data_IF_189124160725
#
_entry.id   IF_189124160725
#
_cell.length_a   1.000
_cell.length_b   1.000
_cell.length_c   1.000
_cell.angle_alpha   90.00
_cell.angle_beta   90.00
_cell.angle_gamma   90.00
#
_symmetry.space_group_name_H-M   'P 1'
#
loop_
_entity.id
_entity.type
_entity.pdbx_description
1 polymer ?
#
# COMPACT_ATOMS: atom_id res chain seq x y z
N UNK A 1 4.41 -31.70 8.11
CA UNK A 1 3.55 -30.76 7.28
C UNK A 1 3.93 -30.31 5.80
N UNK A 2 2.82 -30.68 5.04
CA UNK A 2 3.58 -30.09 3.39
C UNK A 2 3.63 -28.23 3.69
N UNK A 3 4.67 -27.75 2.45
CA UNK A 3 5.14 -26.42 2.69
C UNK A 3 3.86 -25.83 2.62
N UNK A 4 3.29 -24.41 2.39
CA UNK A 4 2.46 -24.13 2.17
C UNK A 4 2.71 -23.33 0.60
N UNK A 5 1.72 -23.58 -0.40
CA UNK A 5 1.97 -23.15 -1.65
C UNK A 5 2.28 -21.49 -1.46
N UNK A 6 3.48 -21.03 -2.04
CA UNK A 6 3.36 -19.61 -2.24
C UNK A 6 2.66 -19.23 -3.52
N UNK A 7 1.25 -17.97 -2.99
CA UNK A 7 0.15 -17.60 -4.27
C UNK A 7 1.19 -17.00 -4.93
N UNK A 8 1.14 -17.53 -6.39
CA UNK A 8 1.57 -16.99 -7.81
C UNK A 8 1.21 -15.36 -8.01
N UNK A 9 1.87 -14.96 -8.44
CA UNK A 9 1.92 -13.25 -8.81
C UNK A 9 1.60 -13.09 -10.07
N UNK A 10 1.71 -14.13 -10.88
CA UNK A 10 1.40 -14.02 -12.44
C UNK A 10 0.30 -13.29 -13.10
N UNK A 11 -0.90 -14.06 -12.62
CA UNK A 11 -2.11 -13.42 -13.16
C UNK A 11 -2.26 -11.82 -12.80
N UNK A 12 -2.01 -11.74 -11.40
CA UNK A 12 -2.14 -10.22 -10.78
C UNK A 12 -1.07 -8.80 -11.63
N UNK A 13 0.24 -9.45 -12.01
CA UNK A 13 1.10 -8.74 -12.60
C UNK A 13 0.83 -8.62 -14.21
N UNK A 14 0.65 -9.79 -14.84
CA UNK A 14 -0.38 -9.34 -16.34
C UNK A 14 -1.50 -8.59 -16.46
N UNK A 15 -2.48 -8.43 -15.47
CA UNK A 15 -3.36 -7.37 -15.18
C UNK A 15 -2.88 -5.99 -15.03
N UNK A 16 -1.88 -6.31 -14.22
CA UNK A 16 -1.01 -4.85 -14.03
C UNK A 16 -0.66 -4.31 -15.00
N UNK A 17 0.08 -4.90 -16.20
CA UNK A 17 0.70 -4.18 -17.33
C UNK A 17 -0.77 -3.77 -18.45
N UNK A 18 -1.95 -4.54 -18.06
CA UNK A 18 -2.89 -4.73 -18.81
C UNK A 18 -3.68 -3.46 -18.58
N UNK A 19 -3.85 -3.49 -17.82
CA UNK A 19 -5.02 -2.37 -16.53
C UNK A 19 -4.71 -1.27 -16.24
N UNK A 20 -3.30 -0.67 -15.88
CA UNK A 20 -2.60 0.05 -15.15
C UNK A 20 -1.62 0.88 -15.85
N UNK A 21 -0.63 0.08 -16.09
CA UNK A 21 0.44 0.83 -17.22
C UNK A 21 -0.01 1.79 -18.45
N UNK A 22 -1.17 1.62 -19.14
CA UNK A 22 -1.57 2.61 -19.94
C UNK A 22 -2.48 3.41 -19.56
N UNK A 23 -2.71 3.59 -18.30
CA UNK A 23 -3.72 4.33 -17.62
C UNK A 23 -2.36 5.07 -17.25
N UNK A 24 -1.90 4.63 -16.23
CA UNK A 24 -0.39 5.51 -15.52
C UNK A 24 0.22 6.44 -17.15
N UNK A 25 0.31 5.84 -17.73
CA UNK A 25 0.96 6.77 -19.38
C UNK A 25 -0.13 7.82 -19.42
N UNK A 26 -1.36 7.41 -19.57
CA UNK A 26 -2.20 8.73 -19.55
C UNK A 26 -2.26 9.62 -19.16
N UNK A 27 -1.94 9.51 -17.44
CA UNK A 27 -1.10 10.47 -16.74
C UNK A 27 -0.08 11.45 -16.87
N UNK A 28 0.91 11.01 -17.96
CA UNK A 28 2.00 11.61 -18.37
C UNK A 28 2.84 11.33 -17.60
N UNK A 29 2.82 10.17 -17.03
CA UNK A 29 3.86 9.70 -16.45
C UNK A 29 4.84 8.36 -17.66
N UNK A 30 6.07 8.22 -17.63
CA UNK A 30 7.52 7.62 -18.25
C UNK A 30 8.28 6.93 -16.75
N UNK A 31 8.15 5.62 -17.73
CA UNK A 31 8.60 4.58 -16.97
C UNK A 31 7.90 3.15 -17.11
N UNK A 32 8.56 2.01 -16.10
CA UNK A 32 8.37 0.74 -16.30
C UNK A 32 7.72 -0.02 -14.59
N UNK A 33 7.06 -0.81 -15.05
CA UNK A 33 6.93 -1.25 -13.49
C UNK A 33 8.51 -1.86 -12.72
N UNK A 34 8.60 -1.59 -11.79
CA UNK A 34 8.00 -1.28 -10.57
C UNK A 34 7.32 0.41 -10.54
N UNK A 35 8.30 1.30 -11.89
CA UNK A 35 8.80 2.79 -11.10
C UNK A 35 8.53 3.74 -12.15
N UNK A 36 7.86 4.65 -12.28
CA UNK A 36 7.39 5.57 -13.19
C UNK A 36 7.51 6.92 -12.34
N UNK A 37 8.15 8.00 -13.53
CA UNK A 37 8.28 9.13 -12.87
C UNK A 37 7.42 10.47 -14.20
N UNK A 38 6.92 11.36 -13.30
CA UNK A 38 6.07 12.52 -14.40
C UNK A 38 7.08 13.88 -13.86
N UNK A 39 7.16 14.59 -14.86
CA UNK A 39 8.04 15.60 -14.89
C UNK A 39 6.97 16.63 -14.50
N UNK A 40 7.13 17.83 -14.06
CA UNK A 40 6.37 19.05 -13.47
C UNK A 40 7.05 20.35 -14.04
N UNK A 41 6.41 21.37 -13.94
CA UNK A 41 7.49 22.70 -14.36
C UNK A 41 8.05 22.88 -12.91
N UNK A 42 7.63 22.63 -11.77
CA UNK A 42 8.15 23.04 -10.42
C UNK A 42 8.50 21.99 -9.58
N UNK A 43 8.21 20.39 -9.52
CA UNK A 43 8.13 19.31 -9.33
C UNK A 43 8.78 18.25 -10.28
N UNK A 44 9.28 16.95 -9.21
CA UNK A 44 9.04 15.81 -10.08
C UNK A 44 7.99 14.70 -9.12
N UNK A 45 7.15 13.61 -9.84
CA UNK A 45 6.59 13.54 -9.16
C UNK A 45 6.60 11.13 -9.29
N UNK A 46 6.31 10.87 -8.44
CA UNK A 46 7.19 9.43 -8.43
C UNK A 46 5.69 8.68 -7.97
N UNK A 47 5.75 7.44 -8.91
CA UNK A 47 4.79 6.28 -8.73
C UNK A 47 5.69 4.85 -8.40
N UNK A 48 5.64 4.60 -7.77
CA UNK A 48 6.26 2.97 -7.13
C UNK A 48 5.16 1.78 -7.02
N UNK A 49 5.35 0.77 -7.09
CA UNK A 49 4.37 -0.53 -7.21
C UNK A 49 5.27 -1.37 -6.54
N UNK A 50 5.00 -1.91 -5.30
CA UNK A 50 5.28 -2.93 -4.39
C UNK A 50 4.68 -4.23 -4.46
N UNK A 51 5.54 -5.15 -3.97
CA UNK A 51 4.36 -6.73 -4.59
C UNK A 51 4.98 -7.44 -2.72
N UNK A 52 4.30 -7.65 -1.81
CA UNK A 52 4.90 -8.33 -0.94
C UNK A 52 5.69 -9.90 -0.89
N UNK A 53 6.81 -9.64 -0.21
CA UNK A 53 8.07 -10.86 -0.34
C UNK A 53 7.32 -12.14 -1.21
N UNK A 54 6.66 -12.70 0.40
CA UNK A 54 5.89 -13.92 -0.03
C UNK A 54 4.61 -13.85 -1.38
N UNK A 55 4.61 -12.58 -2.03
CA UNK A 55 3.67 -12.88 -2.96
C UNK A 55 2.01 -12.40 -2.08
N UNK A 56 0.21 -12.16 -2.87
CA UNK A 56 -0.25 -12.33 -1.82
C UNK A 56 -0.76 -10.83 -1.58
N UNK A 57 -0.07 -9.91 -1.78
CA UNK A 57 -0.29 -8.66 -1.62
C UNK A 57 0.10 -7.38 -2.88
N UNK A 58 -0.22 -6.55 -2.64
CA UNK A 58 0.54 -5.49 -3.71
C UNK A 58 -0.21 -3.97 -3.18
N UNK A 59 0.88 -3.04 -3.45
CA UNK A 59 0.63 -1.77 -3.03
C UNK A 59 1.13 -0.63 -3.91
N UNK A 60 0.83 0.68 -3.93
CA UNK A 60 1.63 1.54 -4.48
C UNK A 60 1.40 2.55 -3.75
N UNK A 61 2.45 3.92 -4.11
CA UNK A 61 2.65 4.91 -3.28
C UNK A 61 3.38 5.97 -4.82
N UNK A 62 2.65 7.00 -4.31
CA UNK A 62 2.79 8.24 -4.73
C UNK A 62 4.08 9.11 -4.09
N UNK A 63 4.76 9.87 -4.79
CA UNK A 63 5.89 11.29 -3.99
C UNK A 63 5.53 11.97 -4.99
N UNK A 64 6.44 13.33 -4.32
CA UNK A 64 6.79 14.46 -4.82
C UNK A 64 7.71 14.58 -4.59
N UNK A 65 8.79 15.82 -4.87
CA UNK A 65 9.86 15.94 -4.48
C UNK A 65 10.15 17.63 -5.16
N UNK A 66 10.29 18.67 -5.27
CA UNK A 66 10.61 20.17 -5.43
C UNK A 66 11.91 20.09 -6.74
N UNK A 67 12.25 20.71 -7.69
CA UNK A 67 12.82 20.75 -8.83
C UNK A 67 14.11 21.52 -8.28
N UNK A 68 15.47 21.07 -7.66
CA UNK A 68 16.61 22.06 -6.98
C UNK A 68 17.45 20.54 -6.59
N UNK A 69 18.90 21.14 -6.29
CA UNK A 69 19.66 20.54 -6.19
C UNK A 69 19.39 19.80 -4.40
N UNK A 70 18.72 18.29 -4.76
CA UNK A 70 18.90 17.61 -3.36
C UNK A 70 20.55 17.26 -2.98
N UNK A 71 21.08 18.07 -2.08
CA UNK A 71 22.20 16.74 -1.39
C UNK A 71 21.61 15.98 -0.48
N UNK A 72 22.10 14.49 -1.44
CA UNK A 72 22.56 14.01 0.34
C UNK A 72 22.51 14.52 1.72
N UNK A 73 22.29 13.06 3.00
CA UNK A 73 23.21 13.82 4.24
C UNK A 73 24.54 14.06 4.57
N UNK A 74 25.18 13.40 3.26
CA UNK A 74 26.79 13.70 2.83
C UNK A 74 27.28 15.12 2.23
N UNK A 75 26.19 15.74 1.49
CA UNK A 75 26.48 16.68 0.81
C UNK A 75 26.90 16.06 -1.05
N UNK A 76 26.60 15.25 -0.96
CA UNK A 76 26.66 14.56 -2.62
C UNK A 76 25.46 14.94 -3.18
N UNK A 77 25.58 16.13 -4.26
CA UNK A 77 24.58 16.21 -5.09
C UNK A 77 24.19 14.60 -6.10
N UNK A 78 23.38 14.36 -6.34
CA UNK A 78 22.88 13.29 -7.26
C UNK A 78 22.21 13.89 -8.61
N UNK A 79 22.44 13.45 -9.93
CA UNK A 79 21.54 13.48 -10.69
C UNK A 79 20.33 13.40 -10.60
N UNK A 80 19.36 13.90 -11.26
CA UNK A 80 18.23 13.98 -11.12
C UNK A 80 17.54 12.88 -12.11
N UNK A 81 18.13 12.67 -12.60
CA UNK A 81 18.03 11.38 -13.98
C UNK A 81 17.59 9.91 -12.56
N UNK A 82 18.85 9.91 -11.66
CA UNK A 82 18.59 8.74 -10.73
C UNK A 82 17.65 8.65 -9.84
N UNK A 83 16.84 9.59 -9.46
CA UNK A 83 15.99 10.03 -8.64
C UNK A 83 14.88 9.30 -8.42
N UNK A 84 14.23 8.32 -7.39
CA UNK A 84 13.12 7.44 -7.35
C UNK A 84 12.62 7.99 -5.83
N UNK A 85 11.31 6.80 -5.75
CA UNK A 85 10.78 7.50 -4.67
C UNK A 85 11.15 7.07 -3.42
N UNK A 86 12.16 6.39 -3.12
CA UNK A 86 12.89 6.24 -2.07
C UNK A 86 14.08 7.49 -1.77
N UNK A 87 14.19 8.22 -2.85
CA UNK A 87 15.09 9.82 -2.46
C UNK A 87 14.38 11.20 -2.03
N UNK A 88 13.03 10.62 -1.64
CA UNK A 88 12.08 11.88 -1.43
C UNK A 88 12.00 11.71 0.32
N UNK A 89 11.34 13.33 1.11
CA UNK A 89 11.32 12.53 2.13
C UNK A 89 9.80 12.21 2.69
N UNK A 90 9.73 11.49 3.81
CA UNK A 90 8.32 10.77 4.00
C UNK A 90 7.55 11.17 4.43
N UNK A 91 7.31 12.79 4.66
CA UNK A 91 6.14 13.42 4.40
C UNK A 91 6.02 14.26 2.73
N UNK A 92 6.93 13.63 1.72
CA UNK A 92 6.33 13.56 0.46
C UNK A 92 6.03 12.65 -0.14
N UNK A 93 5.56 11.52 0.70
CA UNK A 93 4.91 10.40 0.09
C UNK A 93 3.28 10.05 0.82
N UNK A 94 2.67 9.59 0.08
CA UNK A 94 1.71 8.76 0.03
C UNK A 94 1.54 7.57 -0.52
N UNK A 95 0.42 6.47 -0.08
CA UNK A 95 0.61 4.89 0.20
C UNK A 95 -1.02 5.04 -0.30
N UNK A 96 -1.37 4.56 -1.65
CA UNK A 96 -2.83 3.86 -2.02
C UNK A 96 -3.29 2.71 -1.43
N UNK A 97 -4.48 2.70 -0.91
CA UNK A 97 -5.08 1.41 0.23
C UNK A 97 -6.07 1.02 -0.69
N UNK A 98 -6.40 0.08 -0.11
CA UNK A 98 -7.55 -0.80 -0.68
C UNK A 98 -8.50 -0.35 0.30
N UNK A 99 -10.05 0.33 0.13
CA UNK A 99 -11.10 0.27 0.33
C UNK A 99 -12.14 -0.61 0.75
N UNK A 100 -12.92 -1.14 2.06
CA UNK A 100 -13.26 -2.02 1.62
C UNK A 100 -14.90 -1.26 2.41
N UNK A 101 -16.36 -2.09 2.17
CA UNK A 101 -17.42 -1.90 3.04
C UNK A 101 -17.64 -2.97 4.01
N UNK A 102 -17.50 -2.78 5.36
CA UNK A 102 -17.69 -3.62 6.49
C UNK A 102 -18.92 -3.54 7.13
N UNK A 103 -19.42 -4.56 7.71
CA UNK A 103 -20.36 -4.59 8.26
C UNK A 103 -20.07 -4.84 10.11
N UNK A 104 -20.24 -3.78 10.87
CA UNK A 104 -19.97 -3.39 12.22
C UNK A 104 -21.20 -4.57 13.13
N UNK A 105 -20.42 -5.08 14.59
CA UNK A 105 -21.06 -5.88 15.00
C UNK A 105 -22.82 -5.32 15.62
N UNK A 106 -22.72 -3.76 15.47
CA UNK A 106 -23.82 -3.02 15.73
C UNK A 106 -25.08 -3.17 14.61
N UNK A 107 -24.34 -3.45 13.38
CA UNK A 107 -24.91 -3.66 12.05
C UNK A 107 -24.89 -2.58 11.20
N UNK A 108 -24.00 -1.03 11.86
CA UNK A 108 -23.50 -0.40 10.73
C UNK A 108 -22.70 -0.70 9.73
N UNK A 109 -23.07 -0.16 8.38
CA UNK A 109 -21.97 0.07 7.33
C UNK A 109 -20.78 1.21 7.75
N UNK A 110 -19.72 0.43 7.45
CA UNK A 110 -18.65 1.57 7.72
C UNK A 110 -17.23 1.52 6.48
N UNK A 111 -16.76 2.54 5.86
CA UNK A 111 -16.18 1.69 4.90
C UNK A 111 -14.65 1.97 5.61
N UNK A 112 -13.76 1.01 5.30
CA UNK A 112 -12.37 1.10 5.78
C UNK A 112 -11.03 0.33 5.14
N UNK A 113 -10.32 0.51 5.07
CA UNK A 113 -9.13 0.50 4.77
C UNK A 113 -8.21 -1.03 5.07
N UNK A 114 -8.15 -1.59 4.32
CA UNK A 114 -7.14 -3.23 4.42
C UNK A 114 -5.68 -2.91 4.19
N UNK A 115 -5.43 -1.92 3.92
CA UNK A 115 -3.92 -1.25 3.16
C UNK A 115 -3.49 -1.57 2.18
N UNK A 116 -3.20 -3.30 1.66
CA UNK A 116 -2.51 -3.54 0.62
C UNK A 116 -4.47 -4.35 -0.30
N UNK A 117 -3.65 -4.34 -1.58
CA UNK A 117 -4.55 -5.43 -2.54
C UNK A 117 -4.32 -6.63 -2.36
N UNK A 118 -5.04 -7.74 -1.85
CA UNK A 118 -4.28 -8.83 -0.89
C UNK A 118 -5.21 -9.45 -2.17
N UNK A 119 -4.28 -10.91 -2.56
CA UNK A 119 -4.67 -11.36 -3.78
C UNK A 119 -4.34 -12.69 -3.43
N UNK A 120 -3.60 -13.72 -1.96
CA UNK A 120 -3.29 -14.55 -1.42
C UNK A 120 -4.59 -15.65 -2.02
N UNK A 121 -5.77 -15.38 -1.42
CA UNK A 121 -7.11 -16.44 -1.78
C UNK A 121 -7.38 -16.39 -2.83
N UNK A 122 -6.99 -15.48 -4.14
CA UNK A 122 -7.51 -15.34 -5.50
C UNK A 122 -6.42 -15.39 -6.17
N UNK A 123 -4.94 -15.93 -5.79
CA UNK A 123 -4.20 -16.04 -6.84
C UNK A 123 -3.59 -16.91 -7.96
N UNK A 124 -5.29 -18.00 -8.15
CA UNK A 124 -5.40 -18.93 -9.24
C UNK A 124 -6.16 -18.56 -9.95
N UNK A 125 -6.81 -17.32 -9.70
CA UNK A 125 -8.16 -17.36 -10.20
C UNK A 125 -8.42 -15.66 -11.02
N UNK A 126 -8.36 -15.51 -12.67
CA UNK A 126 -7.75 -14.62 -13.21
C UNK A 126 -8.38 -12.89 -13.40
N UNK A 127 -10.19 -13.81 -13.03
CA UNK A 127 -11.13 -12.81 -13.36
C UNK A 127 -11.30 -11.99 -11.44
N UNK A 128 -10.92 -12.46 -11.05
CA UNK A 128 -11.21 -12.10 -9.68
C UNK A 128 -9.33 -11.33 -9.65
N UNK A 129 -8.50 -11.80 -9.81
CA UNK A 129 -7.07 -11.24 -10.10
C UNK A 129 -7.83 -9.46 -11.08
N UNK A 130 -7.93 -9.52 -11.60
CA UNK A 130 -8.44 -9.05 -12.89
C UNK A 130 -9.07 -7.58 -11.93
N UNK A 131 -10.08 -7.83 -11.32
CA UNK A 131 -10.81 -7.28 -10.70
C UNK A 131 -10.62 -6.33 -9.52
N UNK A 132 -9.33 -7.26 -8.80
CA UNK A 132 -8.99 -6.74 -7.70
C UNK A 132 -8.07 -5.21 -8.55
N UNK A 133 -7.24 -5.57 -9.49
CA UNK A 133 -6.31 -4.43 -10.42
C UNK A 133 -7.16 -3.50 -10.88
N UNK A 134 -8.77 -3.47 -11.23
CA UNK A 134 -9.18 -2.43 -11.45
C UNK A 134 -9.58 -1.75 -10.30
N UNK A 135 -10.04 -2.43 -9.09
CA UNK A 135 -9.94 -1.18 -7.75
C UNK A 135 -8.81 -0.40 -7.93
N UNK A 136 -7.92 -1.22 -7.79
CA UNK A 136 -6.24 -0.75 -7.62
C UNK A 136 -6.26 1.09 -9.02
N UNK A 137 -7.14 0.34 -9.63
CA UNK A 137 -6.92 1.47 -10.59
C UNK A 137 -8.09 2.85 -10.43
N UNK A 138 -9.05 2.51 -10.10
CA UNK A 138 -10.18 3.50 -9.58
C UNK A 138 -9.29 4.16 -8.23
N UNK A 139 -8.07 3.83 -8.16
CA UNK A 139 -7.48 4.85 -6.73
C UNK A 139 -6.32 5.74 -7.65
N UNK A 140 -5.83 5.30 -8.85
CA UNK A 140 -5.06 6.48 -9.35
C UNK A 140 -5.31 7.73 -9.83
N UNK A 141 -6.67 7.82 -9.93
CA UNK A 141 -6.81 9.51 -9.94
C UNK A 141 -6.94 10.36 -8.29
N UNK A 142 -6.87 9.57 -7.57
CA UNK A 142 -7.26 9.96 -6.16
C UNK A 142 -5.23 10.83 -5.67
N UNK A 143 -4.62 9.63 -6.33
CA UNK A 143 -2.97 9.81 -6.22
C UNK A 143 -2.26 10.76 -6.90
N UNK A 144 -3.37 10.95 -8.04
CA UNK A 144 -2.70 11.95 -8.87
C UNK A 144 -3.40 13.19 -8.65
N UNK A 145 -4.57 13.43 -7.76
CA UNK A 145 -4.70 15.15 -7.43
C UNK A 145 -3.99 15.13 -6.14
N UNK A 146 -3.65 14.16 -5.40
CA UNK A 146 -3.10 14.40 -4.35
C UNK A 146 -1.71 14.70 -4.47
N UNK A 147 -1.01 14.27 -5.89
CA UNK A 147 0.55 14.68 -6.33
C UNK A 147 0.22 16.54 -6.61
N UNK A 148 -0.43 17.03 -7.27
CA UNK A 148 -1.10 18.12 -7.75
C UNK A 148 -1.17 19.15 -6.63
N UNK A 149 -2.17 18.77 -5.69
CA UNK A 149 -3.08 19.56 -4.41
C UNK A 149 -2.66 19.34 -3.29
N UNK A 150 -1.85 18.01 -3.05
CA UNK A 150 -1.77 17.40 -1.40
C UNK A 150 -3.33 16.89 -0.91
N UNK A 151 -4.41 17.10 -1.27
CA UNK A 151 -5.36 16.77 -0.75
C UNK A 151 -5.75 15.14 -0.72
N UNK A 152 -5.30 14.42 0.26
CA UNK A 152 -5.73 13.05 0.09
C UNK A 152 -7.13 12.93 0.06
N UNK A 153 -7.39 12.08 -0.98
CA UNK A 153 -8.64 11.31 -1.50
C UNK A 153 -9.06 9.62 -0.42
N UNK A 154 -10.32 9.43 0.06
CA UNK A 154 -10.52 8.53 1.29
C UNK A 154 -9.44 7.33 1.15
N UNK A 155 -9.10 6.90 -0.59
CA UNK A 155 -7.81 6.07 -0.82
C UNK A 155 -6.25 6.31 -0.50
N UNK A 156 -6.07 7.01 0.08
CA UNK A 156 -4.84 7.86 0.03
C UNK A 156 -4.50 7.81 1.60
N UNK A 157 -3.40 7.43 1.95
CA UNK A 157 -2.68 7.40 3.40
C UNK A 157 -1.66 8.22 3.14
N UNK A 158 -1.46 9.28 3.87
CA UNK A 158 -0.20 9.94 4.04
C UNK A 158 -0.33 10.81 5.40
N UNK A 159 1.14 11.26 5.22
CA UNK A 159 1.17 11.71 7.08
C UNK A 159 0.04 12.68 7.95
N UNK A 160 -0.71 13.17 7.29
CA UNK A 160 -2.13 13.91 7.61
C UNK A 160 -3.03 13.75 7.67
N UNK A 161 -3.17 12.08 6.69
CA UNK A 161 -4.04 11.80 6.35
C UNK A 161 -4.27 10.18 6.14
N UNK A 162 -5.03 9.45 7.51
CA UNK A 162 -4.88 8.43 7.91
C UNK A 162 -6.34 8.11 6.86
N UNK A 163 -6.57 6.88 6.47
CA UNK A 163 -7.72 6.05 6.39
C UNK A 163 -8.46 5.45 7.48
N UNK A 164 -9.90 5.55 7.84
CA UNK A 164 -9.93 4.53 9.12
C UNK A 164 -9.87 3.01 8.64
N UNK A 165 -9.30 2.05 9.89
CA UNK A 165 -8.61 0.51 9.62
C UNK A 165 -9.62 0.13 9.69
N UNK A 166 -9.16 -0.83 9.11
CA UNK A 166 -10.58 -2.34 9.41
C UNK A 166 -10.39 -3.34 10.12
N UNK A 167 -9.09 -3.46 10.76
CA UNK A 167 -8.59 -4.12 11.22
C UNK A 167 -8.15 -3.64 12.28
N UNK A 168 -9.32 -3.97 13.95
CA UNK A 168 -8.59 -3.17 15.03
C UNK A 168 -7.28 -3.54 15.63
N UNK A 169 -6.57 -3.09 16.26
CA UNK A 169 -5.34 -3.42 16.68
C UNK A 169 -5.65 -5.01 17.26
N UNK A 170 -6.75 -5.14 18.26
CA UNK A 170 -6.89 -6.69 18.52
C UNK A 170 -7.15 -7.43 17.53
N UNK A 171 -8.00 -7.19 16.86
CA UNK A 171 -8.39 -8.11 15.37
C UNK A 171 -6.91 -8.81 14.98
N UNK A 172 -6.31 -7.64 14.87
CA UNK A 172 -5.17 -8.27 13.76
C UNK A 172 -3.64 -9.20 14.90
N UNK A 173 -3.96 -8.28 16.15
CA UNK A 173 -3.21 -9.71 17.11
C UNK A 173 -3.45 -10.98 16.93
N UNK A 174 -5.48 -10.80 17.32
CA UNK A 174 -5.66 -12.29 17.09
C UNK A 174 -5.40 -13.11 15.84
N UNK A 175 -5.42 -12.04 14.45
CA UNK A 175 -5.01 -13.12 13.46
C UNK A 175 -3.27 -13.27 13.52
N UNK A 176 -2.53 -12.23 14.09
CA UNK A 176 -1.11 -12.72 14.41
C UNK A 176 -1.05 -14.02 15.44
N UNK A 177 -1.83 -14.33 16.39
CA UNK A 177 -1.40 -14.77 16.86
C UNK A 177 -2.14 -16.42 16.92
N UNK A 178 -3.09 -16.26 15.74
CA UNK A 178 -3.76 -17.45 15.56
C UNK A 178 -3.07 -18.18 14.29
N UNK A 179 -2.09 -17.91 13.57
CA UNK A 179 -1.22 -17.89 12.76
C UNK A 179 0.06 -19.08 13.58
N UNK A 180 0.25 -18.69 14.79
CA UNK A 180 0.88 -19.65 15.89
C UNK A 180 0.32 -20.37 16.40
N UNK A 181 0.43 -21.71 16.09
CA UNK A 181 -0.55 -22.95 16.51
C UNK A 181 -0.44 -23.20 17.68
N UNK A 182 -0.12 -22.35 19.00
CA UNK A 182 -0.38 -22.05 20.18
C UNK A 182 -0.85 -21.47 20.99
N UNK A 183 -2.05 -21.35 21.49
CA UNK A 183 -2.66 -20.76 22.93
C UNK A 183 -4.32 -20.29 22.91
N UNK A 184 -4.84 -20.91 24.20
CA UNK A 184 -6.09 -21.10 24.20
C UNK A 184 -6.94 -19.39 23.84
N UNK A 185 -8.36 -20.12 23.96
CA UNK A 185 -9.64 -19.10 23.28
C UNK A 185 -10.26 -18.48 24.57
N UNK A 186 -9.62 -18.43 25.33
CA UNK A 186 -10.04 -17.58 26.89
C UNK A 186 -10.24 -16.57 27.13
N UNK A 187 -9.33 -15.87 25.80
CA UNK A 187 -8.99 -14.55 25.59
C UNK A 187 -8.52 -13.46 26.32
N UNK A 188 -7.60 -14.44 27.27
CA UNK A 188 -6.70 -13.90 28.72
C UNK A 188 -5.43 -13.22 27.48
N UNK A 189 -5.19 -11.73 27.63
CA UNK A 189 -3.57 -11.08 27.36
C UNK A 189 -2.50 -12.41 28.23
N UNK A 190 -1.92 -12.46 27.64
CA UNK A 190 -0.35 -13.33 27.74
C UNK A 190 0.36 -12.68 28.47
N UNK A 191 0.79 -12.83 30.31
CA UNK A 191 1.76 -12.55 31.12
C UNK A 191 2.76 -11.72 30.49
N UNK A 192 2.82 -10.42 30.72
CA UNK A 192 3.94 -9.62 30.07
C UNK A 192 5.24 -9.95 31.30
N UNK A 193 6.36 -10.72 30.95
CA UNK A 193 7.28 -11.02 31.36
C UNK A 193 7.90 -9.57 32.09
N UNK A 194 7.51 -9.28 33.76
CA UNK A 194 8.49 -8.30 34.12
C UNK A 194 7.50 -7.11 34.68
N UNK A 195 5.98 -6.99 34.35
CA UNK A 195 4.84 -6.92 35.21
C UNK A 195 4.86 -7.08 36.37
N UNK A 196 5.67 -6.43 37.31
CA UNK A 196 5.12 -6.74 39.13
C UNK A 196 3.87 -6.06 39.45
N UNK A 197 3.00 -7.02 40.19
CA UNK A 197 1.86 -6.27 40.54
C UNK A 197 2.44 -5.27 41.30
N UNK A 198 1.88 -3.72 41.32
CA UNK A 198 1.82 -3.09 42.48
C UNK A 198 1.05 -3.48 44.06
N UNK A 199 1.51 -4.20 44.91
CA UNK A 199 0.41 -3.56 45.84
C UNK A 199 0.24 -2.72 46.29
#
# INVERSE_FOLDING_TARGET
>A
MPAAKKPSTRLVRKAMRELLEPEIARLGFVGKYPDWRRETPAEYHYLQFYTRKYGGGFSFSGAWAEKGRFTDPNGKVFDTADWTIAHTDFDQRASAVRMIDVCKPDRTMARESTGYFEYAHIADDADACRSLVLEARAVLPQMDRWLHTREAGEAISSKDHSPPQGLSRRLRWHMATAMVDAFDLSNEPPSVPGSNPAG
#
